data_IF_273692441383
#
_entry.id   IF_273692441383
#
_cell.length_a   1.000
_cell.length_b   1.000
_cell.length_c   1.000
_cell.angle_alpha   90.00
_cell.angle_beta   90.00
_cell.angle_gamma   90.00
#
_symmetry.space_group_name_H-M   'P 1'
#
loop_
_entity.id
_entity.type
_entity.pdbx_description
1 polymer ?
#
# COMPACT_ATOMS: atom_id res chain seq x y z
N UNK A 1 -16.34 10.42 4.85
CA UNK A 1 -16.63 11.94 4.34
C UNK A 1 -16.05 11.91 2.71
N UNK A 2 -14.88 11.69 2.42
CA UNK A 2 -13.97 11.84 1.20
C UNK A 2 -14.79 11.66 0.18
N UNK A 3 -15.32 10.83 0.34
CA UNK A 3 -16.38 10.01 -0.82
C UNK A 3 -17.56 10.99 -1.19
N UNK A 4 -18.76 11.11 -0.23
CA UNK A 4 -20.17 11.96 -0.30
C UNK A 4 -19.49 13.76 -0.36
N UNK A 5 -18.69 13.91 0.07
CA UNK A 5 -19.05 15.50 0.61
C UNK A 5 -18.15 16.07 -1.04
N UNK A 6 -17.12 14.61 -1.57
CA UNK A 6 -16.66 15.00 -2.92
C UNK A 6 -17.70 14.89 -4.05
N UNK A 7 -18.71 14.15 -4.05
CA UNK A 7 -20.02 14.25 -4.89
C UNK A 7 -21.07 15.40 -5.05
N UNK A 8 -21.24 15.52 -3.68
CA UNK A 8 -22.00 15.85 -3.10
C UNK A 8 -22.07 17.39 -2.38
N UNK A 9 -21.39 18.60 -2.37
CA UNK A 9 -20.47 19.58 -1.02
C UNK A 9 -21.34 19.67 -0.46
N UNK A 10 -23.01 20.21 -0.94
CA UNK A 10 -24.03 21.10 -0.35
C UNK A 10 -24.49 19.90 0.72
N UNK A 11 -23.92 18.70 0.89
CA UNK A 11 -25.09 17.86 1.69
C UNK A 11 -24.47 18.26 3.61
N UNK A 12 -25.79 18.35 4.04
CA UNK A 12 -26.13 19.17 5.72
C UNK A 12 -24.96 17.85 6.74
N UNK A 13 -24.39 18.04 7.63
CA UNK A 13 -23.76 17.66 8.08
C UNK A 13 -24.67 16.67 8.86
N UNK A 14 -26.04 16.99 9.62
CA UNK A 14 -26.70 15.38 9.66
C UNK A 14 -27.04 14.81 8.63
N UNK A 15 -26.95 14.72 7.72
CA UNK A 15 -27.14 13.63 6.27
C UNK A 15 -25.68 12.87 6.03
N UNK A 16 -25.07 13.26 6.87
CA UNK A 16 -23.41 12.89 6.63
C UNK A 16 -23.33 12.34 7.85
N UNK A 17 -23.55 12.57 8.65
CA UNK A 17 -23.67 11.55 9.84
C UNK A 17 -24.76 9.90 9.96
N UNK A 18 -25.95 10.67 9.22
CA UNK A 18 -26.71 9.19 9.06
C UNK A 18 -26.25 8.48 7.74
N UNK A 19 -26.04 9.24 6.89
CA UNK A 19 -25.06 8.11 6.16
C UNK A 19 -24.03 7.02 6.36
N UNK A 20 -22.95 8.19 7.19
CA UNK A 20 -22.21 7.28 8.35
C UNK A 20 -22.58 6.56 8.96
N UNK A 21 -23.67 6.48 9.70
CA UNK A 21 -24.20 5.46 10.22
C UNK A 21 -24.40 4.22 9.47
N UNK A 22 -25.42 4.42 8.31
CA UNK A 22 -25.93 3.14 7.52
C UNK A 22 -24.51 2.58 6.76
N UNK A 23 -23.47 3.34 6.27
CA UNK A 23 -22.23 2.92 5.40
C UNK A 23 -21.59 1.70 6.86
N UNK A 24 -21.60 2.04 8.28
CA UNK A 24 -21.08 1.48 9.09
C UNK A 24 -21.91 0.19 9.47
N UNK A 25 -23.46 0.47 9.41
CA UNK A 25 -24.22 -0.68 9.35
C UNK A 25 -23.55 -1.95 8.70
N UNK A 26 -23.92 -1.12 7.30
CA UNK A 26 -23.91 -2.26 6.30
C UNK A 26 -22.18 -3.01 5.90
N UNK A 27 -21.26 -2.27 6.38
CA UNK A 27 -19.94 -2.53 6.41
C UNK A 27 -19.73 -4.12 7.85
N UNK A 28 -20.46 -3.54 8.78
CA UNK A 28 -20.66 -4.40 9.75
C UNK A 28 -21.11 -5.99 9.24
N UNK A 29 -22.30 -5.67 8.44
CA UNK A 29 -22.85 -6.87 8.07
C UNK A 29 -21.99 -7.69 7.24
N UNK A 30 -21.47 -6.78 6.32
CA UNK A 30 -20.49 -7.70 5.60
C UNK A 30 -19.13 -8.51 5.93
N UNK A 31 -18.68 -7.68 7.65
CA UNK A 31 -17.82 -8.16 8.01
C UNK A 31 -18.20 -9.33 8.60
N UNK A 32 -19.57 -9.38 9.62
CA UNK A 32 -19.31 -10.62 9.74
C UNK A 32 -20.20 -11.63 9.14
N UNK A 33 -20.55 -11.87 7.54
CA UNK A 33 -20.79 -12.53 6.74
C UNK A 33 -19.25 -13.40 6.48
N UNK A 34 -18.16 -12.25 6.23
CA UNK A 34 -17.16 -12.71 5.42
C UNK A 34 -16.35 -13.02 6.53
N UNK A 35 -16.83 -12.86 8.17
CA UNK A 35 -16.23 -13.40 9.14
C UNK A 35 -16.02 -15.66 9.11
N UNK A 36 -16.92 -15.76 8.30
CA UNK A 36 -17.18 -17.03 8.34
C UNK A 36 -16.03 -17.86 7.42
N UNK A 37 -14.80 -17.11 6.82
CA UNK A 37 -14.50 -17.13 5.94
C UNK A 37 -13.05 -17.56 6.84
N UNK A 38 -13.23 -17.49 8.11
CA UNK A 38 -11.67 -16.90 8.72
C UNK A 38 -11.26 -18.50 8.89
N UNK A 39 -11.85 -19.65 8.82
CA UNK A 39 -11.41 -20.61 9.39
C UNK A 39 -10.56 -21.14 8.33
N UNK A 40 -10.62 -20.94 7.18
CA UNK A 40 -9.89 -21.39 5.46
C UNK A 40 -8.69 -20.76 5.17
N UNK A 41 -8.14 -19.73 6.42
CA UNK A 41 -6.57 -19.51 6.58
C UNK A 41 -5.98 -20.37 8.20
N UNK A 42 -4.82 -21.02 7.59
CA UNK A 42 -3.73 -21.60 8.80
C UNK A 42 -3.38 -20.88 9.88
N UNK A 43 -3.86 -19.64 9.83
CA UNK A 43 -3.58 -18.51 11.27
C UNK A 43 -4.51 -17.04 10.87
N UNK A 44 -5.15 -16.62 11.41
CA UNK A 44 -5.35 -15.39 11.45
C UNK A 44 -4.57 -14.31 11.15
N UNK A 45 -3.53 -14.55 11.52
CA UNK A 45 -2.57 -13.60 11.49
C UNK A 45 -1.70 -13.38 9.56
N UNK A 46 -1.95 -14.87 9.18
CA UNK A 46 -1.37 -14.85 7.67
C UNK A 46 -2.80 -14.46 6.94
N UNK A 47 -4.11 -15.15 7.37
CA UNK A 47 -4.93 -14.57 6.42
C UNK A 47 -5.20 -12.53 6.30
N UNK A 48 -4.85 -12.14 7.69
CA UNK A 48 -4.87 -10.66 7.25
C UNK A 48 -3.94 -10.04 6.70
N UNK A 49 -2.49 -11.02 6.70
CA UNK A 49 -1.12 -10.32 6.05
C UNK A 49 -1.39 -10.81 4.56
N UNK A 50 -1.94 -11.58 4.19
CA UNK A 50 -2.27 -12.34 2.86
C UNK A 50 -3.51 -10.96 2.25
N UNK A 51 -4.29 -10.90 2.85
CA UNK A 51 -5.04 -9.42 2.48
C UNK A 51 -4.52 -8.19 2.34
N UNK A 52 -4.02 -7.72 2.90
CA UNK A 52 -2.68 -6.35 3.15
C UNK A 52 -1.98 -6.45 2.24
N UNK A 53 -1.02 -8.15 1.95
CA UNK A 53 -0.04 -8.00 1.01
C UNK A 53 -0.41 -7.94 -0.65
N UNK A 54 -1.74 -8.14 -0.59
CA UNK A 54 -2.21 -8.06 -2.52
C UNK A 54 -2.83 -5.86 -2.50
N UNK A 55 -3.38 -5.58 -1.23
CA UNK A 55 -3.30 -4.59 -1.69
C UNK A 55 -2.01 -3.20 -1.35
N UNK A 56 -1.21 -3.54 0.03
CA UNK A 56 -0.04 -2.79 -0.11
C UNK A 56 0.48 -2.42 -1.03
N UNK A 57 1.36 -2.95 -2.22
CA UNK A 57 1.78 -2.81 -3.35
C UNK A 57 1.56 -1.44 -4.33
N UNK A 58 0.31 -1.61 -4.30
CA UNK A 58 0.01 -0.61 -5.57
C UNK A 58 0.06 0.80 -4.71
N UNK A 59 -0.37 1.17 -3.49
CA UNK A 59 -0.28 2.29 -2.50
C UNK A 59 0.71 2.40 -2.29
N UNK A 60 1.38 1.52 -2.26
CA UNK A 60 2.80 1.87 -1.66
C UNK A 60 3.84 2.20 -2.80
N UNK A 61 3.65 1.97 -3.82
CA UNK A 61 4.40 2.76 -5.21
C UNK A 61 3.83 3.75 -5.61
N UNK A 62 2.19 4.07 -5.81
CA UNK A 62 2.20 5.92 -5.74
C UNK A 62 2.37 6.88 -4.93
N UNK A 63 2.89 6.19 -3.77
CA UNK A 63 2.86 6.62 -2.45
C UNK A 63 4.56 7.33 -2.87
N UNK A 64 5.57 6.00 -2.52
CA UNK A 64 6.82 6.44 -2.88
C UNK A 64 7.24 7.37 -4.15
N UNK A 65 7.01 6.81 -5.39
CA UNK A 65 6.85 7.34 -6.40
C UNK A 65 6.52 9.06 -6.44
N UNK A 66 5.62 8.96 -6.10
CA UNK A 66 4.76 10.35 -5.73
C UNK A 66 5.45 11.44 -5.24
N UNK A 67 6.61 11.01 -4.04
CA UNK A 67 7.60 12.11 -3.70
C UNK A 67 9.24 11.88 -4.41
N UNK A 68 9.22 10.65 -4.36
CA UNK A 68 11.02 10.26 -5.59
C UNK A 68 10.92 10.74 -6.81
N UNK A 69 9.64 10.98 -7.49
CA UNK A 69 9.85 10.69 -8.99
C UNK A 69 8.80 11.92 -9.25
N UNK A 70 9.89 13.08 -9.74
CA UNK A 70 9.45 14.52 -9.95
C UNK A 70 8.04 14.14 -10.78
N UNK A 71 8.60 13.42 -11.99
CA UNK A 71 7.71 13.01 -13.48
C UNK A 71 6.43 12.24 -12.82
N UNK A 72 6.22 12.15 -11.78
CA UNK A 72 4.82 11.06 -11.34
C UNK A 72 3.54 12.18 -11.59
N UNK A 73 3.03 11.26 -12.62
CA UNK A 73 1.97 11.99 -12.96
C UNK A 73 0.67 11.46 -12.42
N UNK A 74 -0.53 12.02 -12.30
CA UNK A 74 -1.77 11.63 -11.62
C UNK A 74 -2.43 10.57 -12.52
N UNK A 75 -2.50 10.47 -13.53
CA UNK A 75 -2.87 9.34 -14.44
C UNK A 75 -2.53 7.91 -14.11
N UNK A 76 -0.40 8.08 -14.47
CA UNK A 76 0.07 7.23 -13.66
C UNK A 76 -0.49 6.40 -12.18
N UNK A 77 -0.83 6.95 -11.33
CA UNK A 77 -1.05 6.79 -10.20
C UNK A 77 -2.45 6.35 -10.36
N UNK A 78 -3.10 7.03 -10.63
CA UNK A 78 -4.68 5.90 -10.95
C UNK A 78 -4.73 4.69 -12.04
N UNK A 79 -3.75 4.69 -13.39
CA UNK A 79 -3.53 3.24 -13.57
C UNK A 79 -2.77 2.56 -12.88
N UNK A 80 -1.86 2.91 -11.84
CA UNK A 80 -1.31 1.50 -11.05
C UNK A 80 -2.04 1.49 -9.80
N UNK A 81 -2.91 1.96 -9.57
CA UNK A 81 -3.63 1.53 -8.20
C UNK A 81 -4.79 0.99 -9.17
N UNK A 82 -5.67 1.27 -10.23
CA UNK A 82 -6.51 0.50 -10.91
C UNK A 82 -6.14 -1.08 -11.27
N UNK A 83 -4.87 -0.74 -12.01
CA UNK A 83 -4.01 -2.21 -12.34
C UNK A 83 -3.82 -3.01 -11.54
N UNK A 84 -2.69 -2.49 -10.66
CA UNK A 84 -2.37 -2.72 -9.13
C UNK A 84 -3.11 -3.65 -8.32
N UNK A 85 -4.99 -3.11 -8.47
CA UNK A 85 -5.76 -3.80 -6.72
C UNK A 85 -6.41 -5.07 -8.19
N UNK A 86 -6.31 -4.97 -9.25
CA UNK A 86 -7.05 -5.51 -10.18
C UNK A 86 -6.26 -6.89 -10.25
N UNK A 87 -5.01 -6.74 -10.57
CA UNK A 87 -4.05 -7.70 -10.42
C UNK A 87 -3.68 -8.53 -9.19
N UNK A 88 -3.99 -7.86 -8.38
CA UNK A 88 -3.79 -7.84 -6.62
C UNK A 88 -4.85 -8.87 -6.35
N UNK A 89 -6.24 -8.46 -6.34
CA UNK A 89 -7.10 -9.31 -6.65
C UNK A 89 -7.42 -11.06 -7.59
N UNK A 90 -6.55 -10.72 -8.25
CA UNK A 90 -6.86 -11.67 -9.26
C UNK A 90 -5.49 -13.28 -8.90
N UNK A 91 -4.35 -12.43 -8.20
CA UNK A 91 -3.34 -13.33 -7.79
C UNK A 91 -3.95 -13.89 -6.34
N UNK A 92 -4.86 -12.61 -5.47
CA UNK A 92 -5.66 -13.62 -4.44
C UNK A 92 -7.03 -14.12 -4.86
N UNK A 93 -7.66 -14.33 -5.49
CA UNK A 93 -8.86 -15.05 -6.13
C UNK A 93 -7.85 -16.56 -6.44
N UNK A 94 -6.89 -16.77 -6.98
CA UNK A 94 -6.10 -17.92 -7.52
C UNK A 94 -5.12 -18.53 -6.46
N UNK A 95 -5.41 -17.47 -5.42
CA UNK A 95 -4.51 -18.35 -4.27
C UNK A 95 -5.30 -18.44 -2.92
N UNK A 96 -6.58 -18.14 -3.19
CA UNK A 96 -8.25 -17.78 -1.86
C UNK A 96 -9.01 -19.63 -2.10
N UNK A 97 -8.70 -20.47 -1.01
CA UNK A 97 -9.08 -21.54 -1.33
C UNK A 97 -10.56 -21.23 -1.35
N UNK A 98 -11.27 -20.70 -2.22
CA UNK A 98 -13.02 -20.96 -2.03
C UNK A 98 -13.31 -20.87 -3.74
N UNK A 99 -11.98 -20.80 -4.17
CA UNK A 99 -12.05 -20.92 -5.94
C UNK A 99 -11.67 -22.62 -6.29
N UNK A 100 -10.84 -23.05 -5.34
CA UNK A 100 -10.36 -24.55 -5.76
C UNK A 100 -9.55 -25.07 -4.52
N UNK A 101 -8.95 -25.86 -4.14
CA UNK A 101 -8.67 -26.69 -3.07
C UNK A 101 -6.68 -26.68 -3.22
N UNK A 102 -6.59 -26.11 -3.89
CA UNK A 102 -4.51 -25.61 -4.81
C UNK A 102 -4.86 -24.52 -4.24
N UNK A 103 -3.85 -23.74 -4.02
CA UNK A 103 -3.47 -22.69 -4.27
C UNK A 103 -2.60 -22.31 -5.41
N UNK A 104 -2.76 -21.85 -6.53
CA UNK A 104 -2.08 -22.35 -7.49
C UNK A 104 -0.91 -21.59 -7.60
N UNK A 105 -0.79 -20.11 -7.03
CA UNK A 105 0.43 -19.39 -6.95
C UNK A 105 1.44 -19.71 -5.96
N UNK A 106 1.29 -19.88 -4.77
CA UNK A 106 1.63 -20.78 -3.71
C UNK A 106 2.13 -22.23 -3.57
N UNK A 107 1.12 -22.89 -3.98
CA UNK A 107 1.86 -24.32 -4.07
C UNK A 107 2.20 -24.75 -5.44
N UNK A 108 1.86 -24.09 -6.55
CA UNK A 108 2.43 -24.31 -8.27
C UNK A 108 3.21 -23.86 -8.00
N UNK A 109 3.34 -22.56 -7.93
CA UNK A 109 4.79 -21.72 -7.91
C UNK A 109 5.39 -21.67 -7.14
N UNK A 110 5.13 -22.15 -5.66
CA UNK A 110 5.98 -22.08 -4.94
C UNK A 110 6.33 -20.59 -4.15
N UNK A 111 5.64 -19.49 -4.54
CA UNK A 111 5.76 -18.52 -4.46
C UNK A 111 4.88 -17.51 -3.08
N UNK A 112 5.51 -17.65 -1.91
CA UNK A 112 4.64 -17.06 -0.65
C UNK A 112 4.38 -16.02 -0.66
N UNK A 113 2.90 -15.82 0.02
CA UNK A 113 2.16 -14.47 -0.29
C UNK A 113 3.19 -13.38 -0.02
N UNK A 114 4.43 -12.92 1.04
CA UNK A 114 4.98 -11.88 1.09
C UNK A 114 6.33 -11.86 -0.31
N UNK A 115 6.30 -12.78 -1.19
CA UNK A 115 6.89 -12.59 -2.40
C UNK A 115 5.76 -12.08 -3.47
N UNK A 116 4.56 -12.71 -3.30
CA UNK A 116 3.70 -12.12 -4.24
C UNK A 116 3.52 -10.60 -3.79
N UNK A 117 3.82 -10.09 -2.79
CA UNK A 117 3.85 -8.89 -2.46
C UNK A 117 4.95 -7.84 -3.28
N UNK A 118 5.91 -8.43 -3.36
CA UNK A 118 6.93 -8.13 -3.69
C UNK A 118 6.94 -8.00 -5.36
N UNK A 119 6.82 -9.00 -6.00
CA UNK A 119 6.68 -8.77 -7.30
C UNK A 119 5.63 -8.09 -7.58
N UNK A 120 4.19 -7.76 -7.21
CA UNK A 120 3.22 -6.87 -7.32
C UNK A 120 3.41 -5.66 -7.55
N UNK A 121 4.80 -5.33 -6.66
CA UNK A 121 5.62 -4.20 -5.80
C UNK A 121 6.03 -3.69 -7.25
N UNK A 122 7.34 -4.78 -7.68
CA UNK A 122 7.65 -4.70 -8.67
C UNK A 122 7.17 -4.22 -10.28
N UNK A 123 5.99 -4.91 -10.59
CA UNK A 123 5.03 -5.04 -11.32
C UNK A 123 4.37 -3.74 -11.72
N UNK A 124 3.78 -3.46 -10.41
CA UNK A 124 3.46 -1.93 -10.31
C UNK A 124 4.78 -0.46 -10.11
N UNK A 125 5.58 -0.59 -10.05
CA UNK A 125 6.98 0.34 -9.94
C UNK A 125 7.03 0.51 -11.31
N UNK A 126 7.10 -0.57 -12.57
CA UNK A 126 7.35 -0.57 -13.63
C UNK A 126 6.33 -0.10 -14.36
N UNK A 127 5.22 0.14 -14.17
CA UNK A 127 4.13 0.36 -14.66
C UNK A 127 3.97 1.83 -14.46
N UNK A 128 4.12 2.19 -13.18
CA UNK A 128 4.36 3.24 -12.77
C UNK A 128 4.76 4.29 -13.51
N UNK A 129 6.14 3.85 -13.21
CA UNK A 129 7.31 4.63 -14.12
C UNK A 129 6.76 4.68 -15.70
N UNK A 130 6.33 3.49 -16.43
CA UNK A 130 6.04 3.27 -18.13
C UNK A 130 4.83 4.69 -18.43
N UNK A 131 3.78 4.50 -17.78
CA UNK A 131 3.03 5.69 -17.66
C UNK A 131 3.14 6.90 -17.79
N UNK A 132 3.96 6.90 -16.46
CA UNK A 132 4.11 8.63 -16.32
C UNK A 132 5.33 9.19 -16.80
N UNK A 133 6.27 8.55 -18.00
CA UNK A 133 6.89 8.74 -19.22
C UNK A 133 5.99 8.94 -21.08
N UNK A 134 5.06 8.22 -20.76
CA UNK A 134 3.80 8.19 -21.08
C UNK A 134 2.87 9.60 -21.32
N UNK A 135 2.90 9.57 -19.98
CA UNK A 135 1.94 11.21 -20.04
C UNK A 135 2.05 12.34 -20.44
N UNK A 136 1.31 13.47 -20.11
CA UNK A 136 2.60 14.82 -19.91
C UNK A 136 2.62 14.77 -19.01
N UNK A 137 4.34 16.04 -18.84
CA UNK A 137 5.04 15.77 -17.71
C UNK A 137 3.91 16.82 -16.81
N UNK A 138 3.98 16.85 -15.41
CA UNK A 138 2.96 17.78 -14.38
C UNK A 138 3.89 19.34 -14.54
N UNK A 139 2.95 20.29 -14.44
CA UNK A 139 3.69 21.88 -14.64
C UNK A 139 4.74 21.45 -13.55
N UNK A 140 5.60 22.53 -13.40
CA UNK A 140 6.63 22.78 -11.81
C UNK A 140 5.85 23.24 -10.69
N UNK A 141 4.77 24.33 -11.37
CA UNK A 141 3.60 24.39 -9.95
C UNK A 141 3.18 23.56 -9.43
N UNK A 142 2.45 22.07 -9.71
CA UNK A 142 2.57 21.06 -9.32
C UNK A 142 2.91 20.40 -8.62
N UNK A 143 5.01 20.20 -8.78
CA UNK A 143 4.82 19.70 -7.84
C UNK A 143 6.29 20.36 -6.76
N UNK A 144 6.67 21.05 -6.73
CA UNK A 144 7.23 22.24 -6.12
C UNK A 144 6.34 21.95 -5.11
N UNK A 145 7.66 21.35 -3.49
CA UNK A 145 6.85 21.17 -2.37
C UNK A 145 6.50 19.79 -2.05
N UNK A 146 6.39 19.18 -3.19
CA UNK A 146 5.25 17.38 -2.76
C UNK A 146 6.96 16.63 -3.18
N UNK A 147 7.58 17.02 -4.30
CA UNK A 147 8.93 15.94 -4.30
C UNK A 147 10.12 16.29 -3.85
N UNK A 148 10.87 15.22 -3.08
CA UNK A 148 11.91 15.23 -2.44
C UNK A 148 12.99 15.63 -3.87
N UNK A 149 13.96 17.03 -3.20
CA UNK A 149 15.10 17.43 -4.47
C UNK A 149 16.01 16.49 -4.81
N UNK A 150 15.63 15.94 -3.43
CA UNK A 150 17.42 15.16 -3.63
C UNK A 150 17.05 13.69 -2.66
N UNK A 151 16.96 12.35 -2.85
CA UNK A 151 16.77 11.56 -1.89
C UNK A 151 17.18 11.53 -0.34
N UNK A 152 18.44 11.84 -0.34
CA UNK A 152 19.67 11.76 0.61
C UNK A 152 19.51 13.07 1.07
N UNK A 153 18.29 14.41 0.76
CA UNK A 153 18.55 15.73 1.72
C UNK A 153 17.81 15.75 2.79
N UNK A 154 17.06 14.74 3.29
CA UNK A 154 16.56 14.45 4.37
C UNK A 154 17.11 13.76 5.35
N UNK A 155 18.41 12.77 5.39
CA UNK A 155 19.37 12.51 6.13
C UNK A 155 21.17 13.33 5.99
N UNK A 156 21.18 14.07 5.43
CA UNK A 156 22.59 14.91 4.91
C UNK A 156 22.16 16.35 5.44
N UNK A 157 20.90 17.04 5.61
CA UNK A 157 20.62 18.51 5.65
C UNK A 157 20.90 19.53 6.66
N UNK A 158 20.96 18.51 7.97
CA UNK A 158 21.10 19.11 9.01
C UNK A 158 22.00 18.41 10.25
N UNK A 159 23.05 19.18 10.94
CA UNK A 159 23.88 18.46 11.90
C UNK A 159 23.33 18.01 12.74
N UNK A 160 23.86 16.40 13.13
CA UNK A 160 23.22 15.89 14.09
C UNK A 160 22.85 16.69 15.65
N UNK A 161 21.53 16.63 16.20
CA UNK A 161 20.97 17.04 17.26
C UNK A 161 21.52 16.72 18.34
N UNK A 162 22.70 15.55 18.61
CA UNK A 162 22.82 14.99 20.00
C UNK A 162 22.08 13.17 20.01
N UNK A 163 21.90 12.62 20.55
CA UNK A 163 21.41 11.60 21.11
C UNK A 163 19.89 11.31 21.33
N UNK A 164 19.52 12.06 21.06
CA UNK A 164 17.90 12.38 20.93
C UNK A 164 17.36 12.84 19.43
N UNK A 165 18.10 13.29 18.16
CA UNK A 165 17.62 13.03 17.15
C UNK A 165 17.47 11.63 16.59
N UNK A 166 16.18 11.63 15.93
CA UNK A 166 15.86 10.85 15.08
C UNK A 166 16.59 9.79 14.68
N UNK A 167 17.67 10.50 13.20
CA UNK A 167 18.71 9.52 13.02
C UNK A 167 19.45 8.78 13.89
N UNK A 168 19.96 8.96 15.18
CA UNK A 168 20.61 8.85 16.04
C UNK A 168 20.10 7.46 16.68
N UNK A 169 18.88 8.13 16.60
CA UNK A 169 18.22 6.52 17.42
C UNK A 169 17.71 5.97 15.99
N UNK A 170 17.71 6.04 15.47
CA UNK A 170 17.09 4.76 14.01
C UNK A 170 18.90 4.00 14.02
N UNK A 171 20.19 4.56 14.01
CA UNK A 171 21.19 3.97 13.73
C UNK A 171 20.94 2.44 15.07
N UNK A 172 21.11 3.60 15.94
CA UNK A 172 21.08 2.72 17.60
C UNK A 172 19.92 1.37 17.05
N UNK A 173 18.54 1.51 16.75
CA UNK A 173 17.70 0.85 16.57
C UNK A 173 18.17 -0.53 15.47
N UNK A 174 19.10 0.14 14.15
CA UNK A 174 19.69 -1.10 13.31
C UNK A 174 20.43 -1.50 14.01
N UNK A 175 21.51 -1.17 14.76
CA UNK A 175 22.67 -1.91 15.77
C UNK A 175 22.42 -3.15 16.08
N UNK A 176 21.28 -2.85 17.32
CA UNK A 176 20.34 -3.54 17.85
C UNK A 176 19.65 -4.70 17.25
N UNK A 177 18.89 -4.20 16.17
CA UNK A 177 18.41 -5.40 14.76
C UNK A 177 19.56 -6.42 14.71
N UNK A 178 20.98 -5.68 14.19
CA UNK A 178 22.02 -6.73 13.79
C UNK A 178 22.46 -7.63 14.83
N UNK A 179 22.15 -7.06 15.94
CA UNK A 179 23.27 -7.77 17.29
C UNK A 179 21.75 -8.95 17.45
N UNK A 180 20.84 -8.83 17.45
CA UNK A 180 19.64 -9.53 17.83
C UNK A 180 19.69 -11.03 16.80
N UNK A 181 19.97 -10.21 15.51
CA UNK A 181 19.92 -11.25 14.31
C UNK A 181 21.19 -12.02 14.16
N UNK A 182 22.36 -11.65 14.82
CA UNK A 182 23.55 -12.19 14.35
C UNK A 182 23.57 -13.07 15.90
N UNK A 183 22.75 -12.75 16.93
CA UNK A 183 22.83 -13.70 18.07
C UNK A 183 21.61 -14.75 17.79
N UNK A 184 20.65 -15.06 17.29
CA UNK A 184 19.40 -15.77 17.22
C UNK A 184 19.29 -16.45 15.87
N UNK A 185 19.83 -15.78 14.86
CA UNK A 185 19.90 -16.94 13.32
C UNK A 185 21.34 -17.86 13.51
#
# INVERSE_FOLDING_TARGET
IDIVKKWKPETSDESLVRIGRITACVVMVLAMLWSTQGGRFESIFTGINQMIACLAPPITVVFLWGVFWPRGTQQASLVTLLLGFLVGAVVFSLDFPVFGETKWVTDVWEIPFMMQAWWLFCLCSLLFVIVSLITPRPSANQIEGLCWKHPLAAIVSERLAGIADPRAMALVLVAIMCALYWTFA
#
